data_IF_019098966182
#
_entry.id   IF_019098966182
#
_cell.length_a   1.000
_cell.length_b   1.000
_cell.length_c   1.000
_cell.angle_alpha   90.00
_cell.angle_beta   90.00
_cell.angle_gamma   90.00
#
_symmetry.space_group_name_H-M   'P 1'
#
loop_
_entity.id
_entity.type
_entity.pdbx_description
1 polymer ?
#
# COMPACT_ATOMS: atom_id res chain seq x y z
N UNK A 1 3.88 -0.42 -7.11
CA UNK A 1 3.43 0.54 -7.03
C UNK A 1 2.11 0.90 -7.72
N UNK A 2 1.26 1.23 -6.44
CA UNK A 2 -0.14 1.28 -6.63
C UNK A 2 -0.65 3.22 -6.51
N UNK A 3 -1.22 3.82 -7.45
CA UNK A 3 -1.76 4.95 -7.92
C UNK A 3 -3.21 4.57 -6.60
N UNK A 4 -3.45 6.24 -6.19
CA UNK A 4 -4.71 6.18 -5.09
C UNK A 4 -5.59 6.93 -6.26
N UNK A 5 -6.87 6.33 -5.77
CA UNK A 5 -8.33 6.35 -5.98
C UNK A 5 -8.76 7.21 -4.62
N UNK A 6 -9.55 8.48 -4.67
CA UNK A 6 -10.47 8.76 -3.53
C UNK A 6 -12.33 8.88 -3.34
N UNK A 7 -13.08 8.51 -2.92
CA UNK A 7 -14.14 7.96 -3.28
C UNK A 7 -14.93 9.34 -3.51
N UNK A 8 -14.46 10.32 -3.04
CA UNK A 8 -15.12 11.80 -3.17
C UNK A 8 -14.41 12.20 -4.33
N UNK A 9 -13.70 11.49 -5.63
CA UNK A 9 -13.65 11.86 -6.44
C UNK A 9 -14.65 11.83 -7.63
N UNK A 10 -15.21 12.45 -8.56
CA UNK A 10 -15.99 12.52 -9.57
C UNK A 10 -15.93 11.14 -10.76
N UNK A 11 -16.89 9.89 -10.20
CA UNK A 11 -17.00 8.51 -11.46
C UNK A 11 -15.88 8.74 -13.10
N UNK A 12 -15.93 10.04 -13.40
CA UNK A 12 -15.30 10.28 -14.68
C UNK A 12 -13.73 10.18 -14.25
N UNK A 13 -13.63 11.04 -13.32
CA UNK A 13 -12.12 10.88 -13.02
C UNK A 13 -11.28 9.60 -12.61
N UNK A 14 -12.16 8.79 -11.79
CA UNK A 14 -11.84 7.25 -11.16
C UNK A 14 -11.64 6.85 -13.10
N UNK A 15 -12.79 6.42 -13.00
CA UNK A 15 -12.25 5.51 -14.86
C UNK A 15 -11.40 5.96 -15.67
N UNK A 16 -11.24 7.42 -15.51
CA UNK A 16 -10.61 7.79 -16.34
C UNK A 16 -8.67 7.54 -16.06
N UNK A 17 -8.65 7.18 -14.45
CA UNK A 17 -7.40 7.18 -13.54
C UNK A 17 -7.33 5.64 -13.78
N UNK A 18 -8.68 4.81 -13.94
CA UNK A 18 -8.55 3.03 -14.15
C UNK A 18 -7.64 2.63 -15.52
N UNK A 19 -8.10 3.36 -16.63
CA UNK A 19 -7.52 3.17 -17.62
C UNK A 19 -6.40 3.43 -18.15
N UNK A 20 -5.83 4.92 -17.24
CA UNK A 20 -4.46 5.23 -17.50
C UNK A 20 -3.62 4.38 -17.05
N UNK A 21 -3.79 3.86 -15.69
CA UNK A 21 -2.98 2.23 -14.95
C UNK A 21 -3.13 1.56 -15.99
N UNK A 22 -4.50 1.29 -16.23
CA UNK A 22 -4.66 -0.61 -16.93
C UNK A 22 -4.08 -0.33 -18.12
N UNK A 23 -4.19 0.46 -19.19
CA UNK A 23 -3.43 0.67 -20.10
C UNK A 23 -1.79 1.06 -20.55
N UNK A 24 -0.92 1.44 -19.30
CA UNK A 24 0.28 1.69 -18.67
C UNK A 24 0.97 0.67 -18.95
N UNK A 25 1.58 0.74 -20.23
CA UNK A 25 3.37 -0.64 -20.04
C UNK A 25 4.18 -0.18 -21.00
N UNK A 26 5.38 -0.16 -20.25
CA UNK A 26 6.70 0.32 -21.12
C UNK A 26 7.58 -0.81 -21.25
N UNK A 27 8.00 -1.06 -22.43
CA UNK A 27 9.44 -1.25 -22.69
C UNK A 27 10.91 -0.91 -21.91
N UNK A 28 11.14 -1.94 -20.87
CA UNK A 28 12.61 -1.53 -20.02
C UNK A 28 13.45 -2.99 -20.43
N UNK A 29 14.43 -3.08 -21.65
CA UNK A 29 15.42 -4.03 -21.62
C UNK A 29 14.62 -5.56 -22.34
N UNK A 30 13.31 -5.26 -22.55
CA UNK A 30 12.85 -6.29 -22.96
C UNK A 30 11.88 -6.55 -21.85
N UNK A 31 11.63 -5.96 -21.07
CA UNK A 31 10.30 -6.48 -19.67
C UNK A 31 9.17 -5.43 -20.07
N UNK A 32 8.33 -5.99 -19.95
CA UNK A 32 6.96 -4.81 -19.62
C UNK A 32 6.44 -3.80 -18.57
N UNK A 33 7.08 -3.17 -18.04
CA UNK A 33 6.51 -3.01 -16.84
C UNK A 33 5.62 -1.91 -17.03
N UNK A 34 4.79 -1.92 -16.08
CA UNK A 34 3.79 -2.23 -15.24
C UNK A 34 3.23 -1.57 -13.68
N UNK A 35 2.57 -0.54 -13.49
CA UNK A 35 1.99 -0.32 -12.06
C UNK A 35 1.43 -1.73 -11.75
N UNK A 36 1.35 -1.65 -10.36
CA UNK A 36 1.10 -3.39 -10.05
C UNK A 36 -0.67 -3.34 -9.54
N UNK A 37 -0.95 -2.15 -9.36
CA UNK A 37 -2.42 -1.78 -8.75
C UNK A 37 -3.28 -0.42 -8.90
N UNK A 38 -4.16 -0.64 -7.64
CA UNK A 38 -4.76 0.74 -7.71
C UNK A 38 -4.83 0.25 -5.61
N UNK A 39 -4.69 2.18 -5.28
CA UNK A 39 -5.17 1.78 -4.19
C UNK A 39 -6.56 2.48 -3.66
N UNK A 40 -7.51 2.06 -3.03
CA UNK A 40 -8.42 2.58 -3.22
C UNK A 40 -9.14 3.13 -1.74
N UNK A 41 -9.41 4.97 -1.41
CA UNK A 41 -9.21 5.40 0.31
C UNK A 41 -10.99 5.45 0.35
N UNK A 42 -11.54 5.37 1.31
CA UNK A 42 -12.58 5.31 1.57
C UNK A 42 -12.93 7.08 2.62
N UNK A 43 -12.16 8.28 2.06
CA UNK A 43 -12.19 9.41 2.11
C UNK A 43 -13.52 10.31 2.31
N UNK A 44 -14.94 9.50 1.59
CA UNK A 44 -16.12 10.45 2.07
C UNK A 44 -16.64 10.20 3.14
N UNK A 45 -16.17 8.89 3.72
CA UNK A 45 -17.09 7.84 4.95
C UNK A 45 -18.29 7.43 4.43
N UNK A 46 -19.02 7.44 3.61
CA UNK A 46 -20.02 6.94 2.86
C UNK A 46 -19.54 5.38 2.03
N UNK A 47 -20.09 4.26 2.88
CA UNK A 47 -19.93 2.94 2.23
C UNK A 47 -20.65 2.51 0.73
N UNK A 48 -21.73 3.30 0.68
CA UNK A 48 -22.03 2.88 -0.71
C UNK A 48 -21.13 4.20 -1.80
N UNK A 49 -20.78 4.89 -1.52
CA UNK A 49 -19.77 5.65 -2.52
C UNK A 49 -18.26 5.14 -2.45
N UNK A 50 -17.80 4.34 -1.12
CA UNK A 50 -17.09 3.57 -1.41
C UNK A 50 -16.88 2.20 -1.87
N UNK A 51 -17.70 1.56 -1.79
CA UNK A 51 -18.48 0.45 -2.75
C UNK A 51 -18.22 0.77 -4.17
N UNK A 52 -18.97 2.09 -4.48
CA UNK A 52 -19.33 2.55 -6.48
C UNK A 52 -17.39 2.67 -6.74
N UNK A 53 -16.63 3.37 -5.85
CA UNK A 53 -15.64 3.58 -6.17
C UNK A 53 -14.38 2.35 -6.19
N UNK A 54 -14.74 1.24 -5.21
CA UNK A 54 -13.92 -0.11 -5.20
C UNK A 54 -14.51 -0.77 -6.60
N UNK A 55 -15.57 -0.71 -6.91
CA UNK A 55 -16.46 -1.57 -8.30
C UNK A 55 -15.43 -1.17 -9.17
N UNK A 56 -15.86 0.26 -9.95
CA UNK A 56 -14.53 1.43 -10.62
C UNK A 56 -13.37 0.54 -10.63
N UNK A 57 -12.64 0.40 -9.87
CA UNK A 57 -11.45 0.46 -9.45
C UNK A 57 -10.96 -1.36 -10.02
N UNK A 58 -12.25 -1.99 -10.22
CA UNK A 58 -12.14 -3.03 -10.74
C UNK A 58 -11.52 -3.16 -11.62
N UNK A 59 -12.24 -2.70 -12.71
CA UNK A 59 -11.37 -2.56 -14.10
C UNK A 59 -10.25 -2.23 -14.30
N UNK A 60 -9.30 -1.84 -13.46
CA UNK A 60 -7.93 -1.77 -13.85
C UNK A 60 -7.92 -3.58 -14.16
N UNK A 61 -8.17 -4.57 -13.47
CA UNK A 61 -7.60 -5.82 -13.48
C UNK A 61 -6.18 -6.10 -12.82
N UNK A 62 -6.06 -5.75 -11.53
CA UNK A 62 -4.97 -5.41 -11.23
C UNK A 62 -5.08 -5.62 -9.70
N UNK A 63 -4.20 -5.97 -8.82
CA UNK A 63 -4.48 -6.38 -7.23
C UNK A 63 -4.79 -4.43 -7.02
N UNK A 64 -6.28 -4.55 -5.87
CA UNK A 64 -6.29 -3.42 -5.00
C UNK A 64 -5.89 -3.33 -3.43
N UNK A 65 -5.46 -2.40 -3.43
CA UNK A 65 -5.43 -1.85 -1.87
C UNK A 65 -6.84 -1.14 -1.18
N UNK A 66 -6.97 -1.74 -0.21
CA UNK A 66 -8.59 -1.29 -0.15
C UNK A 66 -7.90 -0.24 1.36
N UNK A 67 -8.03 1.04 1.21
CA UNK A 67 -8.05 1.81 2.38
C UNK A 67 -8.79 2.48 2.98
N UNK A 68 -9.21 1.80 3.98
CA UNK A 68 -10.61 1.97 5.17
C UNK A 68 -10.00 1.38 6.71
N UNK A 69 -9.85 2.68 6.77
CA UNK A 69 -9.94 2.63 8.62
C UNK A 69 -10.66 2.42 9.38
N UNK A 70 -11.99 2.48 8.88
CA UNK A 70 -13.55 2.27 9.28
C UNK A 70 -14.01 1.06 8.92
N UNK A 71 -14.24 -0.18 10.05
CA UNK A 71 -14.91 -1.96 9.70
C UNK A 71 -16.21 -1.64 9.16
N UNK A 72 -17.06 -0.85 8.70
CA UNK A 72 -17.92 -0.49 8.33
C UNK A 72 -17.61 -0.48 6.95
N UNK A 73 -16.67 -0.03 6.38
CA UNK A 73 -16.30 0.82 5.33
C UNK A 73 -15.40 -0.48 4.51
N UNK A 74 -14.67 -0.75 5.70
CA UNK A 74 -13.51 -1.97 5.07
C UNK A 74 -14.87 -3.14 4.33
N UNK A 75 -16.04 -3.37 5.19
CA UNK A 75 -16.53 -4.23 5.31
C UNK A 75 -17.31 -4.51 3.13
N UNK A 76 -17.88 -3.05 3.43
CA UNK A 76 -18.43 -2.30 1.57
C UNK A 76 -17.67 -2.57 1.01
N UNK A 77 -16.29 -2.04 1.03
CA UNK A 77 -15.14 -2.54 -0.16
C UNK A 77 -14.96 -3.87 -0.10
N UNK A 78 -14.49 -4.40 0.75
CA UNK A 78 -14.69 -6.34 0.63
C UNK A 78 -15.85 -6.60 -0.08
N UNK A 79 -16.96 -6.48 -0.02
CA UNK A 79 -17.96 -6.77 -0.91
C UNK A 79 -18.18 -6.45 -1.82
N UNK A 80 -17.66 -5.35 -2.19
CA UNK A 80 -17.51 -4.85 -3.40
C UNK A 80 -16.51 -5.36 -4.20
N UNK A 81 -15.18 -5.77 -3.26
CA UNK A 81 -13.97 -6.83 -4.35
C UNK A 81 -14.45 -8.26 -4.28
N UNK A 82 -15.70 -8.43 -3.86
CA UNK A 82 -15.78 -10.03 -3.73
C UNK A 82 -15.18 -11.30 -5.60
N UNK A 83 -14.52 -12.38 -4.94
CA UNK A 83 -13.79 -13.02 -6.10
C UNK A 83 -12.42 -12.12 -6.47
N UNK A 84 -12.12 -11.22 -5.42
CA UNK A 84 -10.22 -10.86 -5.36
C UNK A 84 -10.06 -10.84 -4.36
N UNK A 85 -8.50 -10.76 -4.10
CA UNK A 85 -7.80 -10.68 -2.97
C UNK A 85 -7.13 -9.52 -2.58
N UNK A 86 -7.99 -8.51 -2.56
CA UNK A 86 -7.37 -6.97 -2.07
C UNK A 86 -6.51 -6.94 -0.40
N UNK A 87 -5.60 -6.03 -0.72
CA UNK A 87 -5.05 -5.50 0.64
C UNK A 87 -6.50 -4.65 1.25
N UNK A 88 -6.43 -5.68 2.70
CA UNK A 88 -7.12 -4.70 3.44
C UNK A 88 -5.92 -4.05 4.37
N UNK A 89 -6.36 -2.09 4.37
CA UNK A 89 -5.65 -1.57 5.14
C UNK A 89 -6.32 -1.42 6.02
N UNK A 90 -6.05 -0.59 7.44
CA UNK A 90 -6.24 0.34 8.41
C UNK A 90 -6.45 -0.24 9.32
N UNK A 91 -6.17 -1.36 10.06
CA UNK A 91 -5.96 -1.80 11.48
C UNK A 91 -4.93 -1.37 12.24
N UNK A 92 -5.79 -1.10 13.38
CA UNK A 92 -5.10 0.05 14.31
C UNK A 92 -4.93 -0.46 15.57
N UNK A 93 -4.59 0.32 17.05
CA UNK A 93 -4.75 -0.45 18.46
C UNK A 93 -6.11 -0.27 18.54
N UNK A 94 -6.75 0.81 18.17
CA UNK A 94 -8.14 0.70 18.50
C UNK A 94 -9.28 -0.39 18.07
N UNK A 95 -9.41 -0.81 16.71
CA UNK A 95 -9.92 -1.51 15.74
C UNK A 95 -9.79 -2.73 15.09
N UNK A 96 -8.38 -2.96 15.37
CA UNK A 96 -7.95 -4.31 14.77
C UNK A 96 -8.32 -5.60 15.14
N UNK A 97 -9.27 -6.12 16.54
CA UNK A 97 -10.21 -6.97 16.15
C UNK A 97 -11.29 -7.15 15.38
N UNK A 98 -12.13 -6.07 14.82
CA UNK A 98 -13.37 -5.92 13.79
C UNK A 98 -12.25 -6.27 12.85
N UNK A 99 -10.99 -5.46 12.13
CA UNK A 99 -10.26 -5.23 11.02
C UNK A 99 -9.74 -7.06 10.91
N UNK A 100 -9.31 -7.59 11.76
CA UNK A 100 -8.51 -9.05 11.79
C UNK A 100 -9.61 -10.05 11.61
N UNK A 101 -10.60 -9.83 11.91
CA UNK A 101 -12.35 -10.61 11.72
C UNK A 101 -12.61 -10.88 10.76
N UNK A 102 -12.47 -9.09 9.67
CA UNK A 102 -13.14 -8.97 8.53
C UNK A 102 -11.50 -9.59 7.51
N UNK A 103 -10.34 -9.54 7.97
CA UNK A 103 -9.51 -10.15 7.28
C UNK A 103 -9.30 -11.54 6.97
N UNK A 104 -9.67 -12.06 8.07
CA UNK A 104 -9.90 -13.90 8.34
C UNK A 104 -11.23 -13.83 7.78
N UNK A 105 -12.58 -13.36 7.60
CA UNK A 105 -13.51 -14.10 7.22
C UNK A 105 -13.67 -14.13 5.61
N UNK A 106 -12.86 -12.89 4.88
CA UNK A 106 -12.53 -12.83 3.56
C UNK A 106 -11.36 -13.37 2.80
N UNK A 107 -10.56 -13.58 3.78
CA UNK A 107 -9.42 -14.43 3.41
C UNK A 107 -8.90 -13.53 2.55
N UNK A 108 -8.31 -12.48 3.39
CA UNK A 108 -7.71 -11.42 2.27
C UNK A 108 -6.25 -11.11 3.57
N UNK A 109 -4.91 -10.32 3.29
CA UNK A 109 -3.91 -10.16 3.72
C UNK A 109 -4.26 -8.68 4.61
N UNK A 110 -4.05 -8.34 5.73
CA UNK A 110 -3.99 -7.52 6.04
C UNK A 110 -3.03 -6.00 6.55
N UNK A 111 -3.54 -4.69 6.40
CA UNK A 111 -2.47 -3.71 6.65
C UNK A 111 -2.55 -3.02 8.23
N UNK A 112 -1.47 -3.20 8.45
CA UNK A 112 -1.70 -2.86 9.83
C UNK A 112 -0.51 -1.33 10.34
N UNK A 113 -1.58 -0.48 10.72
CA UNK A 113 -1.29 0.90 10.47
C UNK A 113 -0.25 1.17 12.45
N UNK A 114 0.52 1.50 11.98
CA UNK A 114 1.33 1.97 13.47
C UNK A 114 1.22 3.55 13.53
N UNK A 115 1.65 4.09 14.32
CA UNK A 115 1.78 5.46 14.96
C UNK A 115 3.40 6.00 14.99
N UNK A 116 4.26 5.39 14.57
CA UNK A 116 5.73 5.43 15.02
C UNK A 116 6.75 5.08 16.04
N UNK A 117 5.69 4.31 17.38
CA UNK A 117 6.31 3.08 17.83
C UNK A 117 6.23 2.03 17.27
N UNK A 118 7.88 1.56 17.19
CA UNK A 118 7.91 0.11 16.59
C UNK A 118 7.45 -1.44 17.83
N UNK A 119 7.72 -0.74 18.97
CA UNK A 119 7.13 -1.56 20.25
C UNK A 119 5.36 -1.65 19.88
N UNK A 120 4.97 -1.05 19.64
CA UNK A 120 3.14 -0.83 19.96
C UNK A 120 3.17 -1.61 18.69
N UNK A 121 3.76 -1.22 17.17
CA UNK A 121 3.24 -1.79 15.97
C UNK A 121 3.60 -3.54 16.22
N UNK A 122 4.84 -3.86 16.66
CA UNK A 122 5.70 -5.18 16.75
C UNK A 122 4.27 -5.95 18.06
N UNK A 123 3.91 -5.47 18.75
CA UNK A 123 2.94 -6.02 20.10
C UNK A 123 1.27 -5.98 19.36
N UNK A 124 1.03 -5.12 18.43
CA UNK A 124 -0.05 -5.27 17.81
C UNK A 124 -0.15 -6.61 16.43
N UNK A 125 0.82 -6.73 15.80
CA UNK A 125 1.02 -6.94 14.94
C UNK A 125 1.16 -8.72 15.64
N UNK A 126 1.69 -9.20 16.82
CA UNK A 126 1.62 -10.42 17.26
C UNK A 126 0.48 -11.19 17.98
N UNK A 127 -0.14 -9.85 18.22
CA UNK A 127 -2.14 -10.07 18.59
C UNK A 127 -2.77 -10.36 17.02
N UNK A 128 -2.72 -9.75 16.10
CA UNK A 128 -3.18 -9.70 14.97
C UNK A 128 -2.84 -11.65 14.49
N UNK A 129 -1.69 -11.78 14.85
CA UNK A 129 -1.13 -12.93 14.54
C UNK A 129 -1.58 -14.06 15.44
N UNK A 130 -1.76 -13.72 16.59
CA UNK A 130 -2.59 -15.02 17.84
C UNK A 130 -3.76 -15.10 16.92
N UNK A 131 -4.85 -13.87 16.46
CA UNK A 131 -5.99 -14.38 16.10
C UNK A 131 -6.11 -15.03 14.70
N UNK A 132 -5.03 -15.85 13.96
CA UNK A 132 -4.74 -16.40 13.21
C UNK A 132 -5.23 -15.86 11.83
N UNK A 133 -4.29 -14.73 11.64
CA UNK A 133 -3.94 -13.61 10.30
C UNK A 133 -2.66 -13.22 10.16
N UNK A 134 -2.23 -14.35 9.35
CA UNK A 134 -0.65 -14.29 9.28
C UNK A 134 0.06 -13.40 7.87
N UNK A 135 -0.88 -13.08 6.91
CA UNK A 135 -0.68 -12.11 6.12
C UNK A 135 -0.84 -10.77 6.00
N UNK A 136 0.31 -10.27 6.69
CA UNK A 136 0.21 -8.46 7.07
C UNK A 136 1.03 -8.11 6.15
N UNK A 137 1.05 -6.56 6.05
CA UNK A 137 1.46 -5.51 5.55
C UNK A 137 1.46 -4.67 7.03
N UNK A 138 2.95 -3.75 6.55
CA UNK A 138 3.46 -2.98 8.15
C UNK A 138 3.25 -1.84 7.16
N UNK A 139 2.42 -0.18 8.17
CA UNK A 139 2.63 1.15 7.74
C UNK A 139 2.79 1.55 9.44
N UNK A 140 4.20 1.65 9.56
CA UNK A 140 4.52 1.93 10.80
C UNK A 140 4.20 3.55 11.21
N UNK A 141 3.79 4.68 10.19
CA UNK A 141 3.35 5.28 10.61
C UNK A 141 3.31 6.48 10.19
N UNK A 142 5.04 7.26 10.57
CA UNK A 142 5.59 8.52 9.58
C UNK A 142 5.27 8.67 8.17
N UNK A 143 4.85 9.70 7.59
CA UNK A 143 5.00 9.79 6.35
C UNK A 143 5.77 11.55 5.74
N UNK A 144 6.36 12.09 6.57
CA UNK A 144 7.68 12.69 6.51
C UNK A 144 9.00 12.11 6.03
N UNK A 145 9.82 12.50 5.04
CA UNK A 145 10.89 11.35 4.10
C UNK A 145 11.99 11.24 5.49
N UNK A 146 12.16 11.95 6.60
CA UNK A 146 13.14 11.57 7.19
C UNK A 146 12.64 10.54 8.58
N UNK A 147 11.80 10.40 8.65
CA UNK A 147 10.73 9.83 9.76
C UNK A 147 10.41 8.47 8.62
N UNK A 148 10.09 8.39 7.68
CA UNK A 148 9.72 7.35 6.74
C UNK A 148 11.36 6.78 6.58
N UNK A 149 12.38 6.96 6.57
CA UNK A 149 14.17 6.70 5.81
C UNK A 149 14.47 6.00 7.34
N UNK A 150 14.25 6.94 8.33
CA UNK A 150 14.84 6.00 9.82
C UNK A 150 14.10 5.09 10.22
N UNK A 151 12.15 5.32 10.12
CA UNK A 151 11.84 4.01 10.82
C UNK A 151 12.14 2.55 9.38
N UNK A 152 11.59 2.78 8.28
CA UNK A 152 12.22 1.56 7.12
C UNK A 152 13.88 1.27 7.62
N UNK A 153 14.80 2.27 7.86
CA UNK A 153 16.12 1.71 7.96
C UNK A 153 16.11 1.07 9.82
N UNK A 154 15.38 1.48 10.66
CA UNK A 154 15.01 0.72 12.17
C UNK A 154 14.61 -0.93 11.91
N UNK A 155 13.53 -0.71 11.26
CA UNK A 155 12.55 -2.30 11.40
C UNK A 155 13.56 -3.25 10.69
N UNK A 156 14.36 -3.13 9.17
CA UNK A 156 15.21 -3.89 8.51
C UNK A 156 16.16 -3.91 9.92
N UNK A 157 16.73 -3.58 10.21
CA UNK A 157 18.05 -3.79 11.29
C UNK A 157 17.48 -4.51 12.38
N UNK A 158 16.25 -4.15 13.02
CA UNK A 158 15.58 -4.72 13.72
C UNK A 158 15.33 -6.55 13.78
N UNK A 159 14.56 -6.39 12.68
CA UNK A 159 14.32 -7.81 11.68
C UNK A 159 15.71 -8.34 11.33
N UNK A 160 16.47 -7.97 10.70
CA UNK A 160 17.68 -8.72 10.55
C UNK A 160 18.78 -8.72 11.22
N UNK A 161 19.12 -8.09 11.49
CA UNK A 161 20.11 -8.37 12.89
C UNK A 161 19.86 -8.74 14.48
N UNK A 162 18.47 -8.59 14.80
CA UNK A 162 17.65 -8.68 16.14
C UNK A 162 16.57 -9.86 16.13
N UNK A 163 16.69 -10.72 14.86
CA UNK A 163 15.56 -11.68 14.39
C UNK A 163 13.93 -10.95 15.21
N UNK A 164 13.72 -9.41 15.31
CA UNK A 164 12.40 -9.24 15.94
C UNK A 164 11.35 -9.83 14.44
N UNK A 165 10.49 -10.69 14.68
CA UNK A 165 10.08 -11.22 13.59
C UNK A 165 8.61 -10.72 13.22
N UNK A 166 8.31 -10.20 14.81
CA UNK A 166 6.97 -9.62 14.80
C UNK A 166 6.94 -7.81 13.68
N UNK A 167 7.94 -7.45 13.08
CA UNK A 167 8.43 -6.61 12.03
C UNK A 167 8.65 -6.84 11.18
N UNK A 168 8.88 -8.38 10.78
CA UNK A 168 9.34 -8.79 9.56
C UNK A 168 8.42 -8.96 8.50
N UNK A 169 7.42 -8.28 8.36
CA UNK A 169 6.42 -8.36 7.08
C UNK A 169 6.88 -6.91 6.25
N UNK A 170 6.21 -7.31 4.65
CA UNK A 170 6.33 -6.35 3.79
C UNK A 170 6.12 -4.92 4.61
N UNK A 171 6.64 -3.61 3.76
CA UNK A 171 5.75 -2.43 4.30
C UNK A 171 5.67 -1.74 3.23
N UNK A 172 4.37 -0.58 3.84
CA UNK A 172 3.59 0.08 2.78
C UNK A 172 3.69 1.50 3.21
N UNK A 173 4.37 2.14 2.14
CA UNK A 173 4.40 3.71 1.93
C UNK A 173 3.62 4.52 1.28
N UNK A 174 2.77 5.68 2.04
CA UNK A 174 2.25 6.63 1.09
C UNK A 174 3.28 7.71 0.84
N UNK A 175 3.38 8.05 -0.46
CA UNK A 175 4.53 8.59 -0.86
C UNK A 175 3.65 9.92 -1.27
N UNK A 176 2.68 10.23 -1.11
CA UNK A 176 2.18 11.32 -1.79
C UNK A 176 1.48 12.09 -0.52
N UNK A 177 1.43 11.73 0.44
CA UNK A 177 1.13 12.44 1.82
C UNK A 177 2.53 12.85 2.32
N UNK A 178 3.71 12.93 1.57
CA UNK A 178 4.76 13.11 2.51
C UNK A 178 5.75 14.41 2.29
N UNK A 179 5.40 15.09 1.75
CA UNK A 179 5.47 16.65 1.23
C UNK A 179 4.90 17.70 0.37
N UNK A 180 5.07 18.91 -0.01
CA UNK A 180 4.27 19.99 -0.74
C UNK A 180 4.20 19.67 -1.81
N UNK A 181 3.88 19.15 -2.85
CA UNK A 181 3.94 19.24 -4.07
C UNK A 181 3.66 17.90 -5.10
N UNK A 182 3.87 17.88 -6.66
CA UNK A 182 3.59 16.67 -7.20
C UNK A 182 5.25 16.32 -7.01
N UNK A 183 6.34 16.97 -7.41
CA UNK A 183 7.49 16.51 -7.30
C UNK A 183 8.00 16.37 -6.28
N UNK A 184 7.71 16.32 -4.88
CA UNK A 184 8.31 15.12 -3.45
C UNK A 184 7.33 14.27 -3.61
N UNK A 185 6.65 13.80 -4.23
CA UNK A 185 6.23 12.44 -4.75
C UNK A 185 7.03 11.41 -5.06
N UNK A 186 7.45 11.62 -6.27
CA UNK A 186 8.57 10.63 -6.77
C UNK A 186 9.90 10.63 -6.19
N UNK A 187 10.40 11.34 -5.53
CA UNK A 187 11.74 11.58 -4.54
C UNK A 187 11.46 10.78 -3.53
N UNK A 188 9.95 10.93 -2.64
CA UNK A 188 9.80 10.37 -1.53
C UNK A 188 9.60 8.46 -1.73
N UNK A 189 8.72 8.43 -3.15
CA UNK A 189 8.77 6.99 -3.26
C UNK A 189 9.68 6.30 -3.95
N UNK A 190 10.96 6.84 -4.65
CA UNK A 190 12.09 6.37 -4.54
C UNK A 190 12.77 5.97 -3.74
N UNK A 191 12.79 7.14 -2.46
CA UNK A 191 13.54 6.95 -0.99
C UNK A 191 12.68 5.40 -0.54
N UNK A 192 11.69 4.93 -0.69
CA UNK A 192 10.97 4.67 0.52
C UNK A 192 11.08 3.18 -0.50
N UNK A 193 11.46 2.58 -2.24
CA UNK A 193 11.48 1.90 -2.73
C UNK A 193 13.66 1.23 -2.27
N UNK A 194 13.89 2.43 -2.49
CA UNK A 194 15.24 2.43 -1.54
C UNK A 194 15.54 1.38 -0.49
N UNK A 195 14.64 1.49 0.24
CA UNK A 195 14.32 1.08 1.82
C UNK A 195 13.89 -0.14 1.70
N UNK A 196 13.38 -0.92 0.43
CA UNK A 196 12.63 -2.16 0.75
C UNK A 196 11.29 -1.54 0.74
N UNK A 197 10.49 -1.08 0.58
CA UNK A 197 9.18 -0.67 0.77
C UNK A 197 8.85 -2.06 -0.09
N UNK A 198 8.20 -2.50 0.32
CA UNK A 198 6.97 -3.40 -0.77
C UNK A 198 6.02 -3.35 -1.29
N UNK A 199 5.35 -2.19 -0.89
CA UNK A 199 3.77 -1.41 -1.56
C UNK A 199 4.38 0.39 -1.22
N UNK A 200 4.32 1.10 -2.45
CA UNK A 200 4.14 2.62 -2.31
C UNK A 200 3.08 2.87 -2.86
N UNK A 201 2.31 3.54 -2.42
CA UNK A 201 0.58 4.23 -2.57
C UNK A 201 1.45 5.68 -3.26
N UNK A 202 1.22 6.27 -4.66
CA UNK A 202 1.09 7.31 -5.20
C UNK A 202 -0.12 7.95 -5.40
N UNK A 203 -0.04 9.54 -5.75
CA UNK A 203 -1.33 10.09 -5.78
C UNK A 203 -1.48 10.82 -7.29
N UNK A 204 -0.06 10.75 -7.75
CA UNK A 204 -0.23 12.04 -8.80
C UNK A 204 0.49 11.05 -10.03
N UNK A 205 -0.48 10.21 -11.19
CA UNK A 205 0.01 9.33 -12.05
C UNK A 205 0.81 10.59 -13.14
N UNK A 206 1.74 10.06 -13.14
CA UNK A 206 2.44 10.31 -14.81
C UNK A 206 3.06 9.38 -15.49
N UNK A 207 3.24 9.36 -16.79
CA UNK A 207 4.12 8.08 -17.56
C UNK A 207 5.40 8.24 -17.01
N UNK A 208 5.92 9.59 -16.83
CA UNK A 208 7.34 9.84 -16.61
C UNK A 208 7.74 9.43 -15.09
N UNK A 209 6.88 10.16 -13.92
CA UNK A 209 6.76 9.48 -13.00
C UNK A 209 7.09 7.63 -12.70
N UNK A 210 6.21 7.26 -13.54
CA UNK A 210 5.54 5.18 -13.72
C UNK A 210 7.01 5.11 -14.02
N UNK A 211 7.32 5.78 -14.96
CA UNK A 211 8.66 4.96 -15.85
C UNK A 211 9.94 5.29 -14.74
N UNK A 212 10.07 6.06 -14.45
CA UNK A 212 11.37 6.50 -13.13
C UNK A 212 11.25 5.69 -12.02
N UNK A 213 10.06 5.48 -11.48
CA UNK A 213 10.19 4.20 -10.39
C UNK A 213 10.13 2.96 -10.64
N UNK A 214 9.48 2.67 -11.69
CA UNK A 214 9.40 1.28 -12.43
C UNK A 214 10.92 0.59 -12.37
N UNK A 215 11.59 1.69 -13.46
CA UNK A 215 12.73 1.07 -13.82
C UNK A 215 13.92 1.44 -12.42
N UNK A 216 14.27 2.39 -11.29
CA UNK A 216 14.57 1.81 -10.17
C UNK A 216 14.10 0.88 -8.76
N UNK A 217 12.86 0.63 -9.29
CA UNK A 217 12.30 -0.58 -8.82
C UNK A 217 13.02 -1.88 -9.30
N UNK A 218 13.21 -1.63 -10.32
CA UNK A 218 13.92 -3.40 -11.43
C UNK A 218 14.85 -3.17 -10.65
N UNK A 219 16.13 -2.27 -11.08
CA UNK A 219 17.46 -2.40 -10.49
C UNK A 219 17.72 -2.22 -9.13
N UNK A 220 17.04 -2.20 -8.53
CA UNK A 220 16.94 -2.41 -7.21
C UNK A 220 16.78 -3.55 -6.63
N UNK A 221 15.72 -4.40 -7.62
CA UNK A 221 15.42 -5.65 -6.90
C UNK A 221 15.42 -7.14 -7.52
N UNK A 222 16.17 -7.03 -8.89
CA UNK A 222 16.02 -7.97 -9.79
C UNK A 222 17.52 -7.86 -10.45
N UNK A 223 18.31 -6.80 -10.55
CA UNK A 223 19.36 -6.87 -10.97
C UNK A 223 20.64 -7.16 -9.88
N UNK A 224 20.57 -8.32 -9.48
CA UNK A 224 22.02 -8.94 -8.89
C UNK A 224 23.04 -8.48 -9.04
N UNK A 225 23.74 -7.25 -8.20
CA UNK A 225 24.53 -6.49 -8.43
C UNK A 225 26.03 -7.65 -8.15
N UNK A 226 26.67 -8.51 -9.11
CA UNK A 226 27.97 -9.02 -8.58
C UNK A 226 28.75 -7.98 -7.74
N UNK A 227 28.80 -8.78 -6.52
CA UNK A 227 29.95 -7.90 -5.92
C UNK A 227 31.46 -8.25 -6.59
N UNK A 228 31.86 -7.17 -6.48
CA UNK A 228 33.12 -6.67 -7.43
C UNK A 228 33.90 -7.15 -6.22
#
# INVERSE_FOLDING_TARGET
LFERVRDTQPAAEIEALVQQVRDYAVDYVGLALKLDGLAVEAASGDPARYAAAVKSALGVGRPLVLLAPDPALAEAGLKAAAGTQPLLWGADAENWQAMAALAKAHKVPLGVRGNGDLTALATLTEQIKGVGVEDLVLDPGPRDPLGLLTTFTQIRRLVLKHNLRALGYPLIAFAGEGGDGVEAEPLLAAQCIAKYAGFVVLDHFTPATAYGLLVWRQNIFTDPQKPI
#
